data_IF_549957358293
#
_entry.id   IF_549957358293
#
_cell.length_a   1.000
_cell.length_b   1.000
_cell.length_c   1.000
_cell.angle_alpha   90.00
_cell.angle_beta   90.00
_cell.angle_gamma   90.00
#
_symmetry.space_group_name_H-M   'P 1'
#
loop_
_entity.id
_entity.type
_entity.pdbx_description
1 polymer ?
#
# COMPACT_ATOMS: atom_id res chain seq x y z
N UNK A 1 -31.94 39.05 0.57
CA UNK A 1 -31.25 37.60 0.70
C UNK A 1 -30.98 36.68 2.09
N UNK A 2 -31.27 35.88 2.03
CA UNK A 2 -32.40 35.04 3.50
C UNK A 2 -30.49 34.36 3.85
N UNK A 3 -30.41 34.42 5.04
CA UNK A 3 -29.15 33.89 5.81
C UNK A 3 -28.90 32.58 5.41
N UNK A 4 -29.96 31.09 5.08
CA UNK A 4 -29.64 30.42 4.47
C UNK A 4 -28.58 30.48 3.38
N UNK A 5 -28.45 31.42 2.78
CA UNK A 5 -27.90 31.67 1.15
C UNK A 5 -26.37 32.05 1.71
N UNK A 6 -26.33 32.74 2.91
CA UNK A 6 -24.59 33.31 3.06
C UNK A 6 -24.27 31.75 4.14
N UNK A 7 -25.00 31.09 4.64
CA UNK A 7 -24.64 29.93 5.07
C UNK A 7 -23.54 28.94 3.85
N UNK A 8 -24.55 28.99 2.82
CA UNK A 8 -24.12 27.93 2.17
C UNK A 8 -23.01 28.21 1.33
N UNK A 9 -22.88 29.65 0.96
CA UNK A 9 -21.41 30.39 0.55
C UNK A 9 -20.36 29.97 1.01
N UNK A 10 -20.74 29.62 2.39
CA UNK A 10 -19.31 29.79 3.61
C UNK A 10 -18.70 28.22 3.83
N UNK A 11 -20.03 27.14 3.54
CA UNK A 11 -19.76 25.80 3.36
C UNK A 11 -19.38 25.15 2.50
N UNK A 12 -19.03 25.94 1.28
CA UNK A 12 -18.64 25.68 -0.52
C UNK A 12 -17.01 25.69 -0.56
N UNK A 13 -16.82 26.40 0.18
CA UNK A 13 -15.55 26.99 -0.24
C UNK A 13 -14.52 26.94 0.95
N UNK A 14 -14.62 25.96 1.74
CA UNK A 14 -12.94 25.75 2.69
C UNK A 14 -12.67 24.61 2.56
N UNK A 15 -11.28 24.47 1.74
CA UNK A 15 -10.62 23.41 1.68
C UNK A 15 -10.64 22.70 3.16
N UNK A 16 -9.92 21.14 2.81
CA UNK A 16 -9.83 20.03 3.58
C UNK A 16 -10.19 20.64 5.44
N UNK A 17 -11.05 20.06 6.49
CA UNK A 17 -11.58 20.66 7.82
C UNK A 17 -9.91 20.93 8.42
N UNK A 18 -9.68 21.86 8.98
CA UNK A 18 -8.60 22.46 9.68
C UNK A 18 -8.27 20.73 10.91
N UNK A 19 -6.62 20.51 10.74
CA UNK A 19 -6.54 19.44 11.55
C UNK A 19 -7.06 19.65 12.80
N UNK A 20 -7.48 18.88 13.29
CA UNK A 20 -8.10 18.97 15.16
C UNK A 20 -7.05 19.68 15.34
N UNK A 21 -7.88 21.26 16.35
CA UNK A 21 -6.62 21.65 17.16
C UNK A 21 -5.95 20.55 18.30
N UNK A 22 -4.75 20.61 18.56
CA UNK A 22 -4.29 19.77 19.46
C UNK A 22 -4.82 19.62 20.42
N UNK A 23 -5.64 19.04 21.36
CA UNK A 23 -6.16 19.18 22.98
C UNK A 23 -4.97 19.90 23.40
N UNK A 24 -5.35 20.98 24.23
CA UNK A 24 -4.84 21.72 25.18
C UNK A 24 -4.04 20.82 26.14
N UNK A 25 -3.03 21.34 26.13
CA UNK A 25 -2.11 20.98 27.23
C UNK A 25 -2.94 20.84 28.62
N UNK A 26 -3.28 19.96 29.13
CA UNK A 26 -4.04 19.88 30.04
C UNK A 26 -2.87 19.22 31.37
N UNK A 27 -2.92 20.62 32.25
CA UNK A 27 -2.69 20.49 33.47
C UNK A 27 -3.70 19.75 34.13
N UNK A 28 -3.24 18.16 34.61
CA UNK A 28 -3.73 17.09 34.56
C UNK A 28 -3.05 15.96 35.44
N UNK A 29 -3.20 15.86 36.71
CA UNK A 29 -2.45 14.51 37.72
C UNK A 29 -2.21 13.59 36.86
N UNK A 30 -0.95 12.85 37.47
CA UNK A 30 -0.24 11.82 36.95
C UNK A 30 -1.17 10.94 37.22
N UNK A 31 -1.70 10.14 36.10
CA UNK A 31 -2.68 9.19 35.54
C UNK A 31 -1.58 8.07 35.07
N UNK A 32 -2.03 7.02 36.24
CA UNK A 32 -1.00 5.54 35.85
C UNK A 32 -0.66 5.35 34.76
N UNK A 33 0.40 4.08 34.68
CA UNK A 33 1.23 4.13 33.26
C UNK A 33 -0.29 3.25 32.04
N UNK A 34 -0.18 4.27 31.17
CA UNK A 34 -0.74 3.72 30.16
C UNK A 34 0.03 2.90 29.28
N UNK A 35 0.00 1.44 29.01
CA UNK A 35 0.39 0.71 28.32
C UNK A 35 0.82 1.41 27.31
N UNK A 36 2.27 1.71 26.54
CA UNK A 36 2.90 2.21 25.61
C UNK A 36 2.26 1.27 24.44
N UNK A 37 1.99 1.95 22.96
CA UNK A 37 1.55 1.51 22.25
C UNK A 37 2.90 0.47 21.59
N UNK A 38 2.95 -0.87 21.23
CA UNK A 38 3.65 -1.59 20.72
C UNK A 38 3.78 -1.18 19.16
N UNK A 39 5.11 -0.40 18.49
CA UNK A 39 5.22 -0.15 17.25
C UNK A 39 6.33 -1.05 16.30
N UNK A 40 6.19 -2.50 16.91
CA UNK A 40 7.29 -3.26 16.67
C UNK A 40 6.86 -3.79 15.48
N UNK A 41 7.77 -3.69 14.09
CA UNK A 41 7.80 -4.38 12.69
C UNK A 41 7.01 -5.52 12.90
N UNK A 42 5.76 -6.06 12.19
CA UNK A 42 5.47 -7.44 12.07
C UNK A 42 5.60 -7.89 10.48
N UNK A 43 5.94 -9.41 10.51
CA UNK A 43 6.03 -9.78 9.24
C UNK A 43 4.85 -10.28 8.25
N UNK A 44 4.79 -9.96 7.31
CA UNK A 44 3.60 -10.40 6.10
C UNK A 44 3.59 -12.42 6.27
N UNK A 45 4.85 -12.78 6.44
CA UNK A 45 4.98 -14.11 6.95
C UNK A 45 3.10 -14.67 7.80
N UNK A 46 3.23 -14.27 8.86
CA UNK A 46 2.03 -14.73 9.13
C UNK A 46 0.60 -14.71 8.27
N UNK A 47 0.69 -13.75 7.60
CA UNK A 47 -0.97 -13.89 7.00
C UNK A 47 -1.08 -14.57 5.67
N UNK A 48 -0.20 -15.12 5.22
CA UNK A 48 0.11 -15.92 3.42
C UNK A 48 0.57 -17.28 3.94
N UNK A 49 -0.01 -18.30 3.32
CA UNK A 49 0.77 -20.14 3.85
C UNK A 49 1.94 -20.25 2.76
N UNK A 50 1.82 -19.37 1.08
CA UNK A 50 2.87 -19.64 0.32
C UNK A 50 3.49 -18.22 0.35
N UNK A 51 4.88 -18.28 1.17
CA UNK A 51 6.01 -17.89 -0.27
C UNK A 51 6.25 -19.05 -0.36
N UNK A 52 7.46 -19.85 -1.58
CA UNK A 52 8.35 -20.75 -1.27
C UNK A 52 9.17 -21.09 0.16
N UNK A 53 9.39 -21.36 1.34
CA UNK A 53 8.15 -22.29 1.55
C UNK A 53 7.97 -23.06 3.54
N UNK A 54 6.67 -23.65 3.70
CA UNK A 54 5.13 -23.14 4.78
C UNK A 54 5.66 -24.26 5.58
N UNK A 55 5.63 -24.06 7.48
CA UNK A 55 4.22 -24.53 7.92
C UNK A 55 3.71 -23.90 9.56
N UNK A 56 2.41 -23.59 9.58
CA UNK A 56 1.33 -23.64 10.60
C UNK A 56 1.66 -23.04 11.45
N UNK A 57 1.22 -21.98 12.47
CA UNK A 57 0.49 -22.54 13.86
C UNK A 57 -0.58 -20.89 13.89
N UNK A 58 -1.94 -21.44 14.19
CA UNK A 58 -2.99 -20.78 14.66
C UNK A 58 -2.78 -19.33 15.26
N UNK A 59 -3.01 -18.00 14.27
CA UNK A 59 -3.72 -16.76 14.90
C UNK A 59 -4.00 -15.47 13.79
N UNK A 60 -4.84 -15.75 12.69
CA UNK A 60 -4.98 -14.77 11.66
C UNK A 60 -6.14 -14.36 11.38
N UNK A 61 -6.87 -13.50 11.44
CA UNK A 61 -8.27 -12.70 10.45
C UNK A 61 -7.71 -12.54 9.26
N UNK A 62 -8.56 -13.67 8.42
CA UNK A 62 -8.18 -13.06 7.17
C UNK A 62 -9.63 -13.66 5.99
N UNK A 63 -9.96 -12.98 4.83
CA UNK A 63 -10.97 -13.85 3.64
C UNK A 63 -10.97 -14.73 3.64
N UNK A 64 -10.05 -15.72 3.54
CA UNK A 64 -9.73 -17.22 3.74
C UNK A 64 -10.34 -17.96 4.55
N UNK A 65 -10.09 -17.37 5.65
CA UNK A 65 -10.52 -17.89 6.93
C UNK A 65 -12.72 -18.33 6.87
N UNK A 66 -13.17 -17.58 6.49
CA UNK A 66 -14.48 -17.37 5.85
C UNK A 66 -15.41 -17.39 4.69
N UNK A 67 -14.07 -18.12 3.24
CA UNK A 67 -14.26 -18.48 2.05
C UNK A 67 -13.67 -19.02 1.67
N UNK A 68 -13.55 -20.02 1.35
CA UNK A 68 -13.02 -20.90 0.10
C UNK A 68 -12.46 -20.06 -1.01
N UNK A 69 -11.36 -19.32 -1.23
CA UNK A 69 -10.55 -18.63 -1.81
C UNK A 69 -8.97 -18.49 -1.78
N UNK A 70 -8.47 -18.75 -2.98
CA UNK A 70 -6.81 -17.92 -2.85
C UNK A 70 -6.78 -16.66 -2.71
N UNK A 71 -5.54 -15.54 -2.53
CA UNK A 71 -5.62 -14.65 -2.43
C UNK A 71 -4.05 -14.28 -2.84
N UNK A 72 -3.79 -13.52 -3.77
CA UNK A 72 -2.07 -13.03 -4.35
C UNK A 72 -2.38 -11.48 -4.18
N UNK A 73 -1.77 -10.90 -3.39
CA UNK A 73 -0.93 -9.69 -3.11
C UNK A 73 -0.29 -9.34 -3.87
N UNK A 74 -0.21 -8.52 -4.69
CA UNK A 74 0.75 -8.08 -5.37
C UNK A 74 1.53 -6.38 -5.13
N UNK A 75 2.63 -6.60 -4.99
CA UNK A 75 3.35 -5.46 -4.87
C UNK A 75 3.74 -4.61 -6.37
N UNK A 76 2.83 -3.65 -6.58
CA UNK A 76 3.00 -2.84 -8.15
C UNK A 76 4.64 -1.98 -8.02
N UNK A 77 4.74 -2.14 -8.89
CA UNK A 77 6.15 -1.30 -9.82
C UNK A 77 6.29 -0.06 -8.74
N UNK A 78 7.58 0.33 -8.46
CA UNK A 78 8.01 1.19 -7.43
C UNK A 78 7.59 0.84 -6.11
N UNK A 79 6.79 -0.32 -5.61
CA UNK A 79 6.04 -0.37 -4.46
C UNK A 79 6.95 -1.88 -3.44
N UNK A 80 6.84 -1.99 -2.68
CA UNK A 80 7.36 -2.79 -1.65
C UNK A 80 9.01 -3.78 -2.41
N UNK A 81 8.82 -5.08 -2.52
CA UNK A 81 10.31 -5.60 -3.22
C UNK A 81 10.09 -5.84 -4.25
N UNK A 82 9.24 -4.81 -5.43
CA UNK A 82 8.98 -5.26 -6.57
C UNK A 82 10.49 -4.44 -7.36
N UNK A 83 11.03 -5.12 -8.49
CA UNK A 83 12.20 -4.26 -8.92
C UNK A 83 11.82 -4.21 -10.61
N UNK A 84 11.86 -3.33 -11.15
CA UNK A 84 11.89 -3.08 -12.57
C UNK A 84 12.65 -2.00 -12.90
N UNK A 85 12.86 -1.77 -14.26
CA UNK A 85 14.06 -1.13 -15.33
C UNK A 85 13.97 0.36 -14.82
N UNK A 86 12.72 0.40 -14.37
CA UNK A 86 12.25 2.02 -14.50
C UNK A 86 10.67 2.57 -13.59
N UNK A 87 11.54 2.36 -12.45
CA UNK A 87 11.02 2.50 -11.04
C UNK A 87 9.54 3.74 -11.71
N UNK A 88 9.56 4.63 -12.12
CA UNK A 88 8.94 5.62 -12.12
C UNK A 88 8.18 5.89 -12.66
N UNK A 89 8.08 5.24 -14.37
CA UNK A 89 6.81 5.27 -14.93
C UNK A 89 5.28 4.16 -14.45
N UNK A 90 5.03 5.19 -13.88
CA UNK A 90 3.95 4.37 -12.99
C UNK A 90 1.93 5.29 -13.76
N UNK A 91 2.60 5.28 -15.36
CA UNK A 91 1.21 5.30 -16.13
C UNK A 91 -0.13 4.35 -15.80
N UNK A 92 -0.98 4.63 -16.25
CA UNK A 92 -2.07 3.64 -15.64
C UNK A 92 -1.67 2.15 -17.03
N UNK A 93 -1.10 2.55 -18.25
CA UNK A 93 -1.33 1.44 -18.98
C UNK A 93 0.17 0.41 -18.52
N UNK A 94 0.95 1.41 -18.09
CA UNK A 94 2.19 0.38 -17.90
C UNK A 94 2.01 -0.64 -16.78
N UNK A 95 1.25 0.27 -15.33
CA UNK A 95 1.15 -0.68 -14.38
C UNK A 95 -0.11 -1.68 -14.53
N UNK A 96 -0.99 -1.23 -15.52
CA UNK A 96 -2.19 -1.89 -15.86
C UNK A 96 -1.40 -3.76 -16.41
N UNK A 97 -0.21 -3.25 -17.25
CA UNK A 97 0.35 -4.62 -18.22
C UNK A 97 1.23 -5.33 -17.08
N UNK A 98 2.34 -4.88 -16.18
CA UNK A 98 2.80 -5.26 -15.02
C UNK A 98 1.92 -6.50 -14.48
N UNK A 99 0.10 -5.99 -14.40
CA UNK A 99 -0.55 -6.69 -13.20
C UNK A 99 -0.55 -8.13 -14.98
N UNK A 100 -1.07 -7.98 -16.08
CA UNK A 100 -1.28 -8.99 -16.95
C UNK A 100 0.22 -10.30 -16.89
N UNK A 101 1.21 -9.40 -16.72
CA UNK A 101 2.47 -9.95 -16.85
C UNK A 101 2.69 -10.57 -15.40
N UNK A 102 2.37 -10.78 -14.62
CA UNK A 102 2.39 -10.92 -13.07
C UNK A 102 1.18 -12.31 -13.42
N UNK A 103 0.42 -12.31 -13.52
CA UNK A 103 -0.69 -12.87 -13.91
C UNK A 103 -0.65 -14.23 -14.69
N UNK A 104 0.07 -13.24 -15.86
CA UNK A 104 0.51 -14.59 -16.87
C UNK A 104 1.92 -15.40 -16.49
N UNK A 105 2.63 -14.75 -15.61
CA UNK A 105 3.94 -15.80 -14.73
C UNK A 105 3.47 -16.73 -13.49
N UNK A 106 2.46 -16.42 -12.89
CA UNK A 106 2.36 -16.84 -11.58
C UNK A 106 1.44 -17.97 -12.37
N UNK A 107 0.93 -18.48 -13.49
CA UNK A 107 -0.22 -19.80 -14.09
C UNK A 107 0.59 -19.94 -15.69
N UNK A 108 1.57 -19.67 -15.72
CA UNK A 108 2.67 -19.95 -16.91
C UNK A 108 2.50 -21.81 -17.13
N UNK A 109 2.27 -22.46 -16.26
CA UNK A 109 2.51 -23.86 -16.22
C UNK A 109 1.01 -24.37 -16.24
N UNK A 110 -0.12 -23.72 -16.22
CA UNK A 110 -1.52 -24.20 -16.90
C UNK A 110 -1.95 -23.57 -17.62
N UNK A 111 -2.61 -23.98 -18.56
CA UNK A 111 -3.31 -24.01 -19.61
C UNK A 111 -4.03 -22.28 -19.75
N UNK A 112 -4.77 -22.27 -18.46
CA UNK A 112 -5.17 -20.87 -17.95
C UNK A 112 -5.34 -20.39 -17.02
N UNK A 113 -5.02 -18.97 -16.31
CA UNK A 113 -4.92 -18.55 -15.02
C UNK A 113 -6.48 -19.08 -14.18
N UNK A 114 -6.35 -19.78 -12.90
CA UNK A 114 -7.95 -19.92 -12.52
C UNK A 114 -9.08 -18.51 -12.17
N UNK A 115 -10.49 -18.43 -12.40
CA UNK A 115 -11.27 -17.64 -11.86
C UNK A 115 -10.42 -16.43 -11.06
N UNK A 116 -10.15 -15.04 -11.67
CA UNK A 116 -9.89 -14.24 -10.59
C UNK A 116 -10.72 -13.44 -10.39
N UNK A 117 -11.16 -12.70 -9.15
CA UNK A 117 -11.77 -11.65 -8.34
C UNK A 117 -10.43 -10.35 -8.30
N UNK A 118 -10.46 -9.29 -8.97
CA UNK A 118 -10.04 -8.25 -8.72
C UNK A 118 -9.83 -7.15 -7.48
N UNK A 119 -9.07 -6.83 -6.53
CA UNK A 119 -9.56 -6.10 -5.72
C UNK A 119 -8.19 -5.35 -6.01
N UNK A 120 -8.75 -3.70 -6.21
CA UNK A 120 -8.12 -2.13 -5.95
C UNK A 120 -8.72 -1.52 -4.68
N UNK A 121 -7.44 -0.59 -3.74
CA UNK A 121 -7.69 0.45 -3.12
C UNK A 121 -6.81 1.71 -4.21
N UNK A 122 -7.83 2.86 -3.88
CA UNK A 122 -7.47 4.14 -4.33
C UNK A 122 -6.49 3.92 -5.77
N UNK A 123 -5.06 4.19 -5.92
CA UNK A 123 -4.41 4.04 -7.24
C UNK A 123 -4.57 2.28 -7.99
N UNK A 124 -4.52 1.65 -6.95
CA UNK A 124 -4.63 0.58 -7.19
C UNK A 124 -5.97 -0.38 -7.72
N UNK A 125 -6.74 0.67 -7.34
CA UNK A 125 -8.52 0.59 -7.97
C UNK A 125 -8.43 0.53 -9.10
N UNK A 126 -7.99 1.98 -9.73
CA UNK A 126 -7.95 2.48 -11.04
C UNK A 126 -7.57 1.57 -12.03
N UNK A 127 -5.64 1.08 -10.89
CA UNK A 127 -5.08 0.20 -12.30
C UNK A 127 -6.33 -1.42 -12.37
N UNK A 128 -6.96 -1.57 -11.75
CA UNK A 128 -7.95 -2.72 -11.34
C UNK A 128 -8.73 -2.49 -12.60
N UNK A 129 -9.50 -0.83 -12.56
CA UNK A 129 -10.61 -0.94 -13.62
C UNK A 129 -9.89 -1.05 -15.22
N UNK A 130 -8.61 -0.48 -15.32
CA UNK A 130 -7.70 -0.22 -16.57
C UNK A 130 -7.25 -2.07 -16.87
N UNK A 131 -7.09 -2.51 -16.04
CA UNK A 131 -6.50 -3.87 -16.24
C UNK A 131 -7.52 -4.23 -16.85
N UNK A 132 -8.96 -4.57 -16.42
CA UNK A 132 -10.61 -5.04 -16.73
C UNK A 132 -10.89 -4.59 -17.96
N UNK A 133 -10.77 -3.29 -18.80
CA UNK A 133 -11.12 -2.80 -19.52
C UNK A 133 -10.32 -3.00 -20.41
N UNK A 134 -8.50 -3.33 -20.36
CA UNK A 134 -7.61 -4.16 -21.74
C UNK A 134 -7.98 -5.20 -21.59
N UNK A 135 -8.73 -6.35 -21.18
CA UNK A 135 -8.87 -7.68 -20.99
C UNK A 135 -7.55 -8.09 -20.79
N UNK A 136 -6.93 -7.58 -20.17
CA UNK A 136 -5.48 -7.82 -19.41
C UNK A 136 -5.45 -9.55 -18.50
N UNK A 137 -6.61 -10.14 -17.90
CA UNK A 137 -6.59 -11.12 -17.36
C UNK A 137 -8.04 -11.68 -18.13
N UNK A 138 -7.89 -12.56 -18.92
CA UNK A 138 -8.98 -13.44 -19.75
C UNK A 138 -9.98 -14.09 -18.62
N UNK A 139 -9.42 -14.73 -17.70
CA UNK A 139 -10.23 -15.52 -16.72
C UNK A 139 -11.22 -14.28 -15.25
N UNK A 140 -11.27 -12.91 -15.95
CA UNK A 140 -11.54 -12.17 -14.79
C UNK A 140 -12.96 -12.51 -14.46
N UNK A 141 -13.46 -12.27 -12.93
CA UNK A 141 -14.67 -12.85 -12.93
C UNK A 141 -15.82 -11.97 -11.93
N UNK A 142 -15.20 -10.80 -11.45
CA UNK A 142 -15.54 -9.53 -11.33
C UNK A 142 -14.56 -8.36 -10.27
N UNK A 143 -14.87 -7.89 -9.87
CA UNK A 143 -13.99 -6.15 -10.02
C UNK A 143 -14.76 -5.61 -8.21
N UNK A 144 -13.99 -5.59 -7.73
CA UNK A 144 -13.97 -4.75 -6.33
C UNK A 144 -13.09 -3.82 -6.11
N UNK A 145 -13.61 -2.21 -5.98
CA UNK A 145 -12.64 -0.73 -6.04
C UNK A 145 -12.99 -0.58 -4.23
N UNK A 146 -11.96 -0.06 -4.02
CA UNK A 146 -11.97 0.73 -2.26
C UNK A 146 -11.87 1.80 -2.32
N UNK A 147 -12.43 2.56 -1.85
CA UNK A 147 -12.42 3.94 -1.46
C UNK A 147 -11.57 5.56 -2.67
N UNK A 148 -12.54 4.66 -3.71
CA UNK A 148 -12.04 5.86 -5.12
C UNK A 148 -12.91 6.03 -5.93
N UNK A 149 -13.60 7.20 -6.55
CA UNK A 149 -14.33 7.91 -7.47
C UNK A 149 -13.68 8.87 -8.14
N UNK A 150 -13.73 8.72 -9.14
CA UNK A 150 -12.94 9.88 -10.15
C UNK A 150 -13.49 11.33 -10.06
N UNK A 151 -14.58 11.75 -9.17
CA UNK A 151 -14.71 13.04 -8.94
C UNK A 151 -14.20 13.82 -7.99
N UNK A 152 -14.02 13.09 -6.75
CA UNK A 152 -13.31 13.40 -5.25
C UNK A 152 -11.84 12.73 -5.55
N UNK A 153 -11.22 11.65 -6.39
CA UNK A 153 -9.86 11.75 -6.32
C UNK A 153 -9.35 12.82 -7.01
N UNK A 154 -10.19 13.32 -8.53
CA UNK A 154 -9.68 14.46 -9.33
C UNK A 154 -9.59 16.03 -8.21
N UNK A 155 -10.53 15.87 -7.49
CA UNK A 155 -10.46 17.02 -6.76
C UNK A 155 -9.51 17.23 -5.85
N UNK A 156 -8.91 15.51 -5.09
CA UNK A 156 -7.74 15.86 -4.00
C UNK A 156 -6.09 15.87 -4.86
N UNK A 157 -6.45 15.54 -5.95
CA UNK A 157 -4.86 15.96 -6.81
C UNK A 157 -4.58 17.00 -6.22
N UNK A 158 -4.88 18.32 -6.25
CA UNK A 158 -4.49 19.14 -5.69
C UNK A 158 -3.44 19.14 -4.14
N UNK A 159 -4.56 18.61 -3.15
CA UNK A 159 -3.94 18.17 -1.72
C UNK A 159 -2.82 17.11 -1.65
N UNK A 160 -3.08 16.43 -2.42
CA UNK A 160 -2.02 15.07 -2.39
C UNK A 160 -0.57 15.55 -1.85
N UNK A 161 -0.21 16.70 -3.50
CA UNK A 161 1.30 17.33 -3.18
C UNK A 161 1.36 18.11 -1.91
N UNK A 162 0.38 18.65 -1.51
CA UNK A 162 0.48 19.39 0.27
C UNK A 162 0.54 18.50 1.21
N UNK A 163 0.25 16.86 1.21
CA UNK A 163 0.07 15.85 1.81
C UNK A 163 1.69 15.44 2.02
N UNK A 164 1.92 15.17 0.46
CA UNK A 164 3.01 14.40 0.72
C UNK A 164 3.92 15.20 1.04
N UNK A 165 4.21 16.68 0.69
CA UNK A 165 5.33 17.66 1.39
C UNK A 165 5.30 18.13 2.86
N UNK A 166 4.30 17.70 3.63
CA UNK A 166 4.27 17.37 5.24
C UNK A 166 4.87 16.49 5.28
N UNK A 167 5.03 15.44 4.99
CA UNK A 167 5.67 13.77 5.76
C UNK A 167 7.03 14.21 5.76
N UNK A 168 7.15 13.42 6.65
CA UNK A 168 9.02 13.60 7.26
C UNK A 168 9.63 12.80 6.19
N UNK A 169 11.02 13.21 5.71
CA UNK A 169 11.53 13.18 4.68
C UNK A 169 12.19 11.97 5.16
N UNK A 170 12.09 11.71 7.00
CA UNK A 170 13.33 10.33 7.40
C UNK A 170 13.15 10.15 8.43
N UNK A 171 12.92 8.68 8.90
CA UNK A 171 12.68 8.39 10.26
C UNK A 171 14.43 7.69 10.78
N UNK A 172 14.48 7.74 11.93
CA UNK A 172 15.24 7.04 13.04
C UNK A 172 14.88 5.62 12.75
N UNK A 173 13.88 5.34 12.93
CA UNK A 173 13.98 3.67 13.15
C UNK A 173 12.28 2.92 12.03
N UNK A 174 12.07 1.74 12.28
CA UNK A 174 10.62 1.38 11.19
C UNK A 174 9.72 1.70 12.48
N UNK A 175 10.19 1.57 13.57
CA UNK A 175 8.74 1.87 14.32
C UNK A 175 8.83 3.39 14.50
N UNK A 176 9.89 4.28 14.79
CA UNK A 176 8.77 6.11 14.32
C UNK A 176 8.49 5.74 13.00
N UNK A 177 8.19 5.27 12.19
CA UNK A 177 7.85 5.28 10.62
C UNK A 177 6.34 4.65 11.48
N UNK A 178 6.34 3.39 11.90
CA UNK A 178 4.63 3.18 12.11
C UNK A 178 3.99 3.76 12.93
N UNK A 179 4.90 4.38 14.03
CA UNK A 179 3.88 5.94 15.13
C UNK A 179 3.40 6.43 14.60
N UNK A 180 4.38 7.30 13.77
CA UNK A 180 3.77 8.09 12.39
C UNK A 180 2.73 7.79 12.17
N UNK A 181 2.67 6.93 10.95
CA UNK A 181 1.12 6.78 10.56
C UNK A 181 0.12 6.48 11.21
N UNK A 182 0.13 6.22 12.09
CA UNK A 182 -1.41 5.70 12.97
C UNK A 182 -1.20 7.41 14.00
N UNK A 183 -0.52 8.09 14.24
CA UNK A 183 -0.66 9.04 14.76
C UNK A 183 -1.07 10.21 13.78
N UNK A 184 -0.82 10.25 13.01
CA UNK A 184 -0.97 11.45 11.78
C UNK A 184 -2.52 11.04 10.90
N UNK A 185 -2.64 9.65 11.19
CA UNK A 185 -4.38 9.07 11.01
C UNK A 185 -4.42 8.37 9.48
N UNK A 186 -3.28 8.63 8.79
CA UNK A 186 -2.72 7.41 7.61
C UNK A 186 -3.32 6.51 8.40
N UNK A 187 -3.48 5.64 8.67
CA UNK A 187 -4.20 4.32 9.33
C UNK A 187 -4.16 4.52 10.84
N UNK A 188 -5.66 4.09 11.05
CA UNK A 188 -5.97 3.99 12.22
C UNK A 188 -5.79 2.54 13.06
N UNK A 189 -5.95 1.25 12.56
CA UNK A 189 -5.33 0.27 13.04
C UNK A 189 -3.80 -0.31 13.32
N UNK A 190 -3.53 0.33 14.36
CA UNK A 190 -2.07 -0.46 15.09
C UNK A 190 -1.07 -1.15 14.38
N UNK A 191 -2.33 -3.01 14.64
CA UNK A 191 -1.42 -4.23 14.10
C UNK A 191 -1.29 -4.06 12.64
N UNK A 192 -2.49 -3.41 11.73
CA UNK A 192 -2.00 -3.38 9.88
C UNK A 192 -0.93 -2.66 10.09
N UNK A 193 -0.48 -1.10 10.38
CA UNK A 193 0.54 -0.36 10.19
C UNK A 193 1.63 -1.13 10.84
N UNK A 194 2.17 -1.93 11.43
CA UNK A 194 3.59 -2.28 12.31
C UNK A 194 3.28 -3.55 10.73
N UNK A 195 2.74 -4.04 9.80
CA UNK A 195 2.90 -4.96 9.29
C UNK A 195 3.22 -3.95 7.69
N UNK A 196 2.06 -3.03 7.63
CA UNK A 196 1.77 -2.46 6.06
C UNK A 196 3.13 -1.23 5.72
N UNK A 197 3.68 -0.62 7.21
CA UNK A 197 4.70 0.43 7.08
C UNK A 197 5.90 0.30 6.58
N UNK A 198 6.09 -1.46 6.53
CA UNK A 198 7.70 -1.88 6.26
C UNK A 198 8.03 -2.00 5.01
N UNK A 199 6.89 -1.73 4.43
CA UNK A 199 6.92 -2.03 2.46
C UNK A 199 6.48 -1.02 2.29
N UNK A 200 6.38 0.15 2.61
CA UNK A 200 6.30 1.91 2.56
C UNK A 200 7.64 2.65 2.87
N UNK A 201 8.93 2.01 4.03
CA UNK A 201 9.84 2.79 4.09
C UNK A 201 11.34 1.77 3.68
N UNK A 202 11.68 2.13 2.74
CA UNK A 202 13.56 1.50 2.75
C UNK A 202 14.77 2.56 3.59
N UNK A 203 15.20 1.25 3.99
CA UNK A 203 16.62 1.60 4.73
C UNK A 203 17.53 2.84 3.93
N UNK A 204 18.10 3.60 4.38
CA UNK A 204 19.18 4.54 3.78
C UNK A 204 20.36 4.18 3.45
N UNK A 205 20.67 3.83 2.04
CA UNK A 205 22.31 3.23 1.55
C UNK A 205 22.94 4.66 1.27
N UNK A 206 24.03 5.19 2.03
CA UNK A 206 24.68 6.22 1.68
C UNK A 206 25.12 5.24 -0.43
N UNK A 207 24.94 4.34 -0.82
CA UNK A 207 25.55 3.95 -2.21
C UNK A 207 24.44 4.58 -3.39
N UNK A 208 23.17 5.81 -2.71
CA UNK A 208 22.50 5.70 -3.95
C UNK A 208 23.51 7.04 -4.09
N UNK A 209 24.02 7.77 -3.90
CA UNK A 209 24.51 8.81 -3.89
C UNK A 209 25.39 8.77 -5.05
N UNK A 210 26.67 7.72 -5.11
CA UNK A 210 27.23 7.46 -5.99
C UNK A 210 27.37 7.57 -7.51
N UNK A 211 25.94 7.22 -7.81
CA UNK A 211 25.91 7.34 -9.14
C UNK A 211 25.53 8.52 -10.61
N UNK A 212 25.69 9.22 -9.56
CA UNK A 212 26.45 11.28 -9.85
C UNK A 212 27.57 11.47 -10.84
N UNK A 213 28.38 10.72 -10.41
CA UNK A 213 29.77 10.83 -10.88
C UNK A 213 30.86 9.54 -11.80
N UNK A 214 30.23 9.03 -12.48
CA UNK A 214 30.63 8.09 -13.43
C UNK A 214 30.10 8.46 -15.23
N UNK A 215 31.17 9.75 -15.58
CA UNK A 215 31.38 9.72 -16.97
C UNK A 215 32.62 9.58 -17.11
N UNK A 216 33.47 8.55 -17.54
CA UNK A 216 34.85 8.39 -18.27
C UNK A 216 35.21 9.53 -19.18
N UNK A 217 37.11 9.76 -19.32
CA UNK A 217 37.28 8.49 -20.60
C UNK A 217 38.48 7.68 -20.38
N UNK A 218 38.62 6.36 -20.88
CA UNK A 218 39.78 5.96 -21.55
C UNK A 218 41.22 5.64 -20.62
N UNK A 219 41.95 3.92 -20.99
CA UNK A 219 41.99 3.53 -21.43
C UNK A 219 42.34 1.78 -21.44
N UNK A 220 42.09 0.56 -21.63
CA UNK A 220 42.69 -0.29 -22.36
C UNK A 220 43.25 -1.56 -21.50
N UNK A 221 43.35 -2.56 -21.62
CA UNK A 221 43.22 -3.94 -20.81
C UNK A 221 44.65 -4.45 -20.22
N UNK A 222 44.42 -5.74 -19.53
CA UNK A 222 45.74 -6.32 -19.32
C UNK A 222 45.26 -7.44 -17.78
N UNK A 223 44.84 -8.45 -18.27
CA UNK A 223 45.20 -10.27 -17.61
C UNK A 223 45.35 -10.49 -16.44
N UNK A 224 44.49 -11.33 -15.98
CA UNK A 224 44.62 -13.20 -15.33
C UNK A 224 45.20 -12.57 -13.80
N UNK A 225 44.51 -13.76 -13.30
CA UNK A 225 44.94 -15.03 -12.73
C UNK A 225 45.06 -14.81 -11.04
N UNK A 226 44.57 -15.22 -10.13
CA UNK A 226 44.35 -16.83 -9.23
C UNK A 226 45.72 -16.22 -8.86
N UNK A 227 45.94 -16.95 -7.14
CA UNK A 227 46.50 -17.67 -6.53
C UNK A 227 47.38 -17.87 -6.18
N UNK A 228 48.14 -16.66 -4.34
CA UNK A 228 49.50 -17.39 -4.09
C UNK A 228 49.30 -17.49 -2.68
N UNK A 229 49.69 -18.52 -1.95
CA UNK A 229 49.54 -18.56 -0.94
C UNK A 229 51.16 -18.57 0.27
N UNK A 230 50.92 -18.39 1.40
CA UNK A 230 52.02 -18.56 2.57
C UNK A 230 52.78 -17.61 2.95
N UNK A 231 52.64 -16.83 3.97
CA UNK A 231 53.93 -16.94 5.15
C UNK A 231 53.29 -16.46 6.56
N UNK A 232 53.30 -17.07 7.35
CA UNK A 232 53.42 -16.60 9.07
C UNK A 232 54.41 -16.61 9.34
N UNK A 233 54.98 -15.18 10.31
CA UNK A 233 55.45 -15.88 11.41
C UNK A 233 55.30 -15.37 12.82
N UNK A 234 55.40 -16.13 13.73
CA UNK A 234 55.77 -16.25 14.73
C UNK A 234 54.81 -15.53 15.85
N UNK A 235 54.83 -15.31 16.99
CA UNK A 235 54.34 -15.02 17.69
C UNK A 235 55.23 -14.59 19.16
N UNK A 236 55.08 -13.04 19.45
CA UNK A 236 55.56 -12.43 20.31
C UNK A 236 54.46 -11.74 21.35
N UNK A 237 54.41 -12.46 23.09
CA UNK A 237 53.50 -11.86 23.59
C UNK A 237 54.17 -10.89 24.45
N UNK A 238 53.25 -9.53 24.56
CA UNK A 238 53.82 -8.77 25.14
C UNK A 238 52.12 -8.77 25.71
N UNK A 239 51.51 -8.61 27.14
CA UNK A 239 50.55 -8.02 28.07
C UNK A 239 50.70 -6.29 28.08
N UNK A 240 49.49 -5.93 27.20
CA UNK A 240 49.26 -4.58 27.09
C UNK A 240 47.78 -4.34 27.59
N UNK A 241 47.55 -4.14 28.88
CA UNK A 241 46.21 -4.12 29.36
C UNK A 241 45.39 -2.80 28.57
N UNK A 242 44.72 -2.70 27.44
CA UNK A 242 44.02 -1.86 26.99
C UNK A 242 42.62 -2.46 26.83
N UNK A 243 41.66 -2.00 27.72
CA UNK A 243 40.22 -1.69 27.82
C UNK A 243 39.71 -1.09 26.53
N UNK A 244 39.96 -1.73 25.73
CA UNK A 244 38.84 -1.27 24.14
C UNK A 244 37.39 -1.42 24.41
N UNK A 245 36.95 -0.08 25.04
CA UNK A 245 35.88 0.04 24.83
C UNK A 245 35.56 -0.22 23.59
N UNK A 246 34.56 -0.92 23.09
CA UNK A 246 33.97 -1.26 21.76
C UNK A 246 33.10 -0.25 21.83
N UNK A 247 33.44 1.04 21.29
CA UNK A 247 32.42 1.66 20.20
C UNK A 247 31.79 1.02 19.53
N UNK A 248 30.52 0.33 19.72
CA UNK A 248 29.96 0.20 18.98
C UNK A 248 29.52 0.97 17.93
N UNK A 249 29.88 1.44 17.01
CA UNK A 249 29.54 2.85 16.26
C UNK A 249 28.09 2.13 15.78
N UNK A 250 27.19 2.33 16.60
CA UNK A 250 25.61 2.63 15.91
C UNK A 250 25.73 3.57 14.52
N UNK A 251 25.18 2.92 13.71
CA UNK A 251 25.04 3.21 12.25
C UNK A 251 23.89 3.19 12.70
N UNK A 252 23.70 4.74 12.61
CA UNK A 252 22.42 5.25 13.00
C UNK A 252 21.63 5.03 11.60
N UNK A 253 20.78 3.79 11.88
CA UNK A 253 19.81 3.72 10.85
C UNK A 253 19.13 4.45 10.03
N UNK A 254 18.89 4.87 8.92
CA UNK A 254 17.83 6.42 8.91
C UNK A 254 17.21 5.47 7.45
N UNK A 255 15.37 5.81 7.77
CA UNK A 255 14.92 5.19 6.78
C UNK A 255 14.26 6.20 5.88
N UNK A 256 13.85 5.93 4.66
CA UNK A 256 13.18 7.12 4.09
C UNK A 256 12.14 6.36 3.17
N UNK A 257 11.35 7.28 2.78
CA UNK A 257 9.98 6.34 2.08
C UNK A 257 10.58 5.96 0.58
N UNK A 258 10.07 5.04 0.25
CA UNK A 258 10.37 3.52 -0.60
C UNK A 258 10.11 4.52 -2.39
N UNK A 259 9.66 5.45 -2.65
CA UNK A 259 9.26 6.12 -3.57
C UNK A 259 8.79 7.55 -3.12
N UNK A 260 9.26 8.54 -4.16
CA UNK A 260 8.83 9.70 -3.76
C UNK A 260 7.88 9.91 -5.15
N UNK A 261 6.50 9.80 -4.52
CA UNK A 261 5.66 9.90 -4.78
C UNK A 261 5.13 11.07 -5.93
N UNK A 262 5.61 12.13 -4.98
CA UNK A 262 5.38 13.50 -6.08
C UNK A 262 6.35 13.78 -7.29
N UNK A 263 7.06 12.89 -7.58
CA UNK A 263 7.62 13.29 -9.03
C UNK A 263 6.51 12.39 -9.72
N UNK A 264 5.78 11.45 -9.24
CA UNK A 264 4.89 10.35 -10.05
C UNK A 264 3.55 11.51 -10.65
N UNK A 265 3.27 12.78 -10.40
CA UNK A 265 2.01 13.48 -10.45
C UNK A 265 1.24 13.76 -11.51
N UNK A 266 2.28 13.61 -12.68
CA UNK A 266 2.09 13.80 -14.24
C UNK A 266 1.30 12.59 -14.70
N UNK A 267 1.07 11.35 -13.70
CA UNK A 267 0.40 10.50 -14.15
C UNK A 267 -0.69 9.94 -13.89
N UNK A 268 -1.00 11.12 -12.51
CA UNK A 268 -2.34 10.92 -11.57
C UNK A 268 -3.84 11.23 -12.47
N UNK A 269 -3.26 12.26 -13.31
CA UNK A 269 -4.76 11.94 -14.12
C UNK A 269 -5.10 11.11 -14.63
N UNK A 270 -4.27 10.73 -15.68
CA UNK A 270 -4.21 9.30 -16.37
C UNK A 270 -4.54 8.00 -15.54
N UNK A 271 -4.50 7.77 -13.98
CA UNK A 271 -5.30 6.82 -12.88
C UNK A 271 -6.98 7.18 -12.92
N UNK A 272 -7.14 8.51 -12.57
CA UNK A 272 -8.93 8.82 -12.18
C UNK A 272 -9.59 8.95 -13.27
N UNK A 273 -8.99 9.47 -14.60
CA UNK A 273 -9.81 10.33 -15.43
C UNK A 273 -10.62 9.32 -16.05
N UNK A 274 -11.99 9.84 -16.19
CA UNK A 274 -12.86 8.77 -17.01
C UNK A 274 -13.15 7.45 -15.71
N UNK A 275 -12.27 7.64 -15.03
CA UNK A 275 -12.62 5.99 -14.00
C UNK A 275 -14.11 5.63 -13.92
N UNK A 276 -14.56 6.39 -13.78
CA UNK A 276 -16.38 6.10 -13.32
C UNK A 276 -16.85 5.43 -14.56
N UNK A 277 -16.13 6.14 -15.55
CA UNK A 277 -17.16 5.35 -16.95
C UNK A 277 -16.03 4.04 -17.39
N UNK A 278 -15.30 3.94 -17.04
CA UNK A 278 -14.25 2.86 -17.19
C UNK A 278 -14.89 1.51 -16.49
N UNK A 279 -15.23 1.78 -14.87
CA UNK A 279 -15.48 1.26 -14.37
C UNK A 279 -16.98 0.35 -14.45
N UNK A 280 -18.18 1.65 -15.05
CA UNK A 280 -19.25 1.20 -15.72
C UNK A 280 -19.26 0.31 -16.61
N UNK A 281 -18.31 0.59 -17.66
CA UNK A 281 -17.95 -0.51 -18.79
C UNK A 281 -17.63 -1.86 -18.85
N UNK A 282 -17.09 -2.26 -17.65
CA UNK A 282 -16.28 -3.58 -17.34
C UNK A 282 -17.38 -4.14 -17.42
N UNK A 283 -17.07 -5.51 -18.30
CA UNK A 283 -18.57 -6.79 -18.39
C UNK A 283 -18.08 -7.74 -17.19
N UNK A 284 -17.70 -7.64 -16.01
CA UNK A 284 -17.71 -8.04 -15.00
C UNK A 284 -18.90 -7.64 -13.76
N UNK A 285 -19.12 -8.85 -12.95
CA UNK A 285 -19.75 -8.63 -11.49
C UNK A 285 -19.09 -7.01 -10.95
N UNK A 286 -19.63 -6.34 -10.56
CA UNK A 286 -18.46 -5.46 -9.72
C UNK A 286 -19.43 -4.87 -8.19
N UNK A 287 -18.35 -4.36 -7.02
CA UNK A 287 -18.45 -4.01 -6.01
C UNK A 287 -17.48 -2.66 -6.03
N UNK A 288 -18.37 -1.97 -4.93
CA UNK A 288 -17.80 -0.49 -4.72
C UNK A 288 -17.65 -0.29 -3.38
N UNK A 289 -16.66 -0.39 -2.54
CA UNK A 289 -16.32 -0.17 -1.14
C UNK A 289 -15.99 1.59 -0.58
N UNK A 290 -16.55 2.30 -0.35
CA UNK A 290 -16.55 3.18 0.39
C UNK A 290 -16.35 3.79 2.31
N UNK A 291 -15.40 4.98 2.53
CA UNK A 291 -15.38 4.73 3.99
C UNK A 291 -16.81 5.61 3.92
N UNK A 292 -17.45 6.44 3.14
CA UNK A 292 -18.56 7.43 3.15
C UNK A 292 -19.30 8.10 1.56
N UNK A 293 -20.51 7.62 2.02
CA UNK A 293 -21.34 8.11 0.67
C UNK A 293 -21.69 9.44 -0.12
N UNK A 294 -20.50 10.35 0.64
CA UNK A 294 -20.41 11.58 -0.13
C UNK A 294 -19.44 11.70 -1.04
N UNK A 295 -18.95 10.50 -1.04
CA UNK A 295 -17.22 10.26 -2.45
C UNK A 295 -18.28 9.77 -3.87
N UNK A 296 -19.79 9.57 -3.70
CA UNK A 296 -19.83 9.51 -5.26
C UNK A 296 -20.24 10.61 -6.21
N UNK A 297 -19.79 10.97 -7.34
CA UNK A 297 -19.76 11.27 -8.65
C UNK A 297 -21.40 11.01 -9.17
N UNK A 298 -21.16 11.49 -10.57
CA UNK A 298 -22.32 11.99 -11.06
C UNK A 298 -22.52 10.08 -11.87
N UNK A 299 -21.63 10.03 -12.34
CA UNK A 299 -21.47 8.84 -13.44
C UNK A 299 -21.98 7.61 -12.21
N UNK A 300 -21.24 7.41 -11.21
CA UNK A 300 -21.66 6.45 -10.41
C UNK A 300 -22.42 6.10 -9.42
N UNK A 301 -23.31 7.67 -9.42
CA UNK A 301 -24.67 7.81 -8.39
C UNK A 301 -25.73 7.22 -9.32
N UNK A 302 -25.92 7.90 -10.88
CA UNK A 302 -26.54 7.23 -11.69
C UNK A 302 -26.53 5.44 -12.07
N UNK A 303 -25.10 5.01 -12.16
CA UNK A 303 -25.02 3.39 -12.37
C UNK A 303 -25.23 2.19 -11.25
N UNK A 304 -24.87 3.23 -10.13
CA UNK A 304 -25.94 2.70 -8.77
C UNK A 304 -27.29 2.74 -8.62
N UNK A 305 -27.98 3.81 -9.17
CA UNK A 305 -29.36 3.97 -9.19
C UNK A 305 -30.04 2.63 -10.15
N UNK A 306 -28.97 2.50 -11.33
CA UNK A 306 -29.19 1.40 -12.50
C UNK A 306 -29.00 0.29 -12.00
N UNK A 307 -28.75 -0.15 -11.05
CA UNK A 307 -28.45 -1.21 -10.22
C UNK A 307 -27.30 -2.15 -11.00
N UNK A 308 -26.11 -1.18 -11.86
CA UNK A 308 -24.91 -1.60 -12.42
C UNK A 308 -24.11 -1.58 -11.39
N UNK A 309 -23.84 -2.12 -10.03
CA UNK A 309 -22.75 -2.44 -9.31
C UNK A 309 -23.41 -2.76 -7.95
N UNK A 310 -22.82 -3.38 -7.04
CA UNK A 310 -22.66 -3.35 -5.62
C UNK A 310 -22.32 -2.18 -5.03
N UNK A 311 -22.73 -1.49 -4.09
CA UNK A 311 -21.81 -0.82 -3.19
C UNK A 311 -22.09 -0.84 -1.77
N UNK A 312 -21.56 -0.96 -1.25
CA UNK A 312 -20.89 -0.95 0.61
C UNK A 312 -20.38 0.39 1.53
N UNK A 313 -20.76 1.10 2.34
CA UNK A 313 -20.42 1.94 3.16
C UNK A 313 -20.01 1.05 4.63
N UNK A 314 -18.18 2.05 4.75
CA UNK A 314 -17.70 1.08 5.66
C UNK A 314 -17.57 2.44 6.70
N UNK A 315 -18.86 3.01 7.45
CA UNK A 315 -18.25 4.41 8.09
C UNK A 315 -17.25 3.78 9.10
N UNK A 316 -16.56 5.18 9.95
CA UNK A 316 -15.35 4.91 10.65
C UNK A 316 -14.02 4.72 10.15
N UNK A 317 -14.20 5.01 8.67
CA UNK A 317 -12.81 4.55 8.24
C UNK A 317 -12.26 5.90 7.80
N UNK A 318 -11.01 5.66 7.38
CA UNK A 318 -10.05 7.10 6.53
C UNK A 318 -9.73 6.13 5.31
N UNK A 319 -9.11 6.57 4.66
CA UNK A 319 -8.48 6.28 3.40
C UNK A 319 -8.30 4.94 2.92
N UNK A 320 -7.54 4.04 4.24
CA UNK A 320 -7.30 2.75 4.15
C UNK A 320 -8.41 2.05 4.67
N UNK A 321 -9.61 1.83 4.19
CA UNK A 321 -10.40 1.28 4.90
C UNK A 321 -10.27 -0.35 4.97
N UNK A 322 -9.57 -1.12 4.28
CA UNK A 322 -9.13 -2.43 4.58
C UNK A 322 -8.09 -2.64 5.23
N UNK A 323 -7.17 -1.86 5.98
CA UNK A 323 -6.52 -1.58 6.86
C UNK A 323 -7.14 -1.24 8.30
N UNK A 324 -7.98 -0.07 8.53
CA UNK A 324 -8.84 0.20 9.61
C UNK A 324 -9.88 -0.83 9.81
N UNK A 325 -10.44 -1.59 8.78
CA UNK A 325 -11.19 -2.43 9.36
C UNK A 325 -11.42 -3.63 8.52
N UNK A 326 -10.03 -4.34 8.35
CA UNK A 326 -9.49 -6.02 7.84
C UNK A 326 -11.36 -6.49 7.77
N UNK A 327 -11.72 -6.77 8.78
CA UNK A 327 -12.70 -7.92 8.93
C UNK A 327 -13.89 -7.59 8.71
N UNK A 328 -14.00 -6.47 8.31
CA UNK A 328 -15.79 -5.93 7.69
C UNK A 328 -15.08 -5.49 6.26
N UNK A 329 -13.89 -5.59 5.70
CA UNK A 329 -14.09 -5.64 3.83
C UNK A 329 -14.16 -6.84 3.96
N UNK A 330 -13.69 -8.09 4.63
CA UNK A 330 -13.56 -9.48 4.40
C UNK A 330 -15.16 -9.77 4.45
N UNK A 331 -15.66 -9.72 5.82
CA UNK A 331 -17.29 -9.81 5.44
C UNK A 331 -17.84 -9.53 4.21
N UNK A 332 -17.84 -8.39 3.53
CA UNK A 332 -18.48 -7.85 2.19
C UNK A 332 -17.96 -8.62 1.34
N UNK A 333 -16.79 -8.55 0.95
CA UNK A 333 -16.06 -9.20 0.07
C UNK A 333 -16.32 -10.83 -0.22
N UNK A 334 -16.41 -12.00 1.06
CA UNK A 334 -17.00 -13.02 1.10
C UNK A 334 -18.50 -13.05 0.83
N UNK A 335 -19.05 -11.97 1.65
CA UNK A 335 -20.87 -11.67 1.04
C UNK A 335 -21.43 -11.27 -0.19
N UNK A 336 -19.87 -10.96 -0.99
CA UNK A 336 -20.08 -10.85 -2.60
C UNK A 336 -20.04 -12.34 -3.48
N UNK A 337 -18.47 -12.39 -2.84
CA UNK A 337 -18.57 -14.36 -3.78
C UNK A 337 -19.59 -14.70 -3.38
N UNK A 338 -20.10 -14.88 -2.29
CA UNK A 338 -21.12 -16.18 -1.80
C UNK A 338 -22.21 -15.78 -2.49
N UNK A 339 -22.64 -14.42 -3.02
CA UNK A 339 -23.76 -13.84 -3.76
C UNK A 339 -23.46 -14.16 -5.01
N UNK A 340 -22.26 -14.06 -5.84
CA UNK A 340 -22.20 -14.45 -7.01
C UNK A 340 -21.66 -16.22 -7.22
N UNK A 341 -22.12 -16.97 -6.12
CA UNK A 341 -21.56 -18.14 -6.43
C UNK A 341 -20.40 -18.44 -7.18
N UNK A 342 -19.57 -17.20 -6.71
CA UNK A 342 -18.07 -17.67 -6.87
C UNK A 342 -17.29 -18.40 -6.25
N UNK A 343 -17.36 -18.56 -4.91
CA UNK A 343 -17.08 -19.23 -3.70
C UNK A 343 -17.56 -19.51 -2.78
N UNK A 344 -17.51 -20.50 -1.99
CA UNK A 344 -18.12 -21.19 -0.91
C UNK A 344 -17.82 -20.34 0.49
N UNK A 345 -18.95 -20.12 0.96
CA UNK A 345 -18.35 -19.89 2.79
C UNK A 345 -18.25 -20.71 3.40
N UNK A 346 -17.32 -20.71 4.74
CA UNK A 346 -16.98 -21.30 5.54
C UNK A 346 -17.72 -21.68 6.83
N UNK A 347 -17.73 -22.93 7.22
CA UNK A 347 -19.38 -22.97 8.70
C UNK A 347 -19.23 -22.40 9.30
N UNK A 348 -18.70 -21.52 9.63
CA UNK A 348 -18.83 -20.24 10.89
C UNK A 348 -19.06 -18.88 10.00
N UNK A 349 -19.62 -18.63 8.86
CA UNK A 349 -19.39 -17.41 8.02
C UNK A 349 -21.10 -17.00 8.58
N UNK A 350 -21.66 -16.45 9.38
CA UNK A 350 -23.09 -15.69 9.38
C UNK A 350 -23.28 -14.76 8.65
N UNK A 351 -24.09 -14.85 7.71
CA UNK A 351 -24.59 -13.69 6.25
C UNK A 351 -25.54 -12.58 6.97
#
# INVERSE_FOLDING_TARGET
>A
MSGFLKEAVKNKYSGLPSCPERPGKRIGSPGGPGRKRDYSPLSWKQYFENSKYVWVNDKNKSINRICHCQVVAIDLRGHGDSKTENDLDLSADTLAKDVGEIVGKLYEEVDSPPPILMVGHSMGGAIAVHVSVKGMIPTLIGLAVIDVVEGTAMEALSSMQSFLKSRPSSFSSLEQGIEWSVRSGQVHNVESARISMVGQLVRFSDNDNNEKERVSPTSTPATNLCDIISEEPEEENTEATQRATAVTEQVNEKFTWRIDLSKTGHFWEGWFKEMSKLFLSCPVPKLLILAGIDRLDKELTIGQMQGKFQMQVLPRCGHCVHEDAPDKVAEVLTSYLVRLKLAAAKENFQR
#
